data_IF_061639664588
#
_entry.id   IF_061639664588
#
_cell.length_a   1.000
_cell.length_b   1.000
_cell.length_c   1.000
_cell.angle_alpha   90.00
_cell.angle_beta   90.00
_cell.angle_gamma   90.00
#
_symmetry.space_group_name_H-M   'P 1'
#
loop_
_entity.id
_entity.type
_entity.pdbx_description
1 polymer ?
#
# COMPACT_ATOMS: atom_id res chain seq x y z
N UNK A 1 -6.61 -7.40 -15.21
CA UNK A 1 -6.04 -6.21 -14.89
C UNK A 1 -6.01 -5.96 -13.24
N UNK A 2 -7.32 -6.26 -12.22
CA UNK A 2 -7.83 -6.37 -11.10
C UNK A 2 -6.62 -6.74 -10.37
N UNK A 3 -6.74 -8.43 -10.79
CA UNK A 3 -5.89 -9.17 -10.31
C UNK A 3 -4.53 -8.99 -10.00
N UNK A 4 -3.87 -8.58 -10.74
CA UNK A 4 -2.14 -8.03 -10.93
C UNK A 4 -2.11 -7.03 -10.41
N UNK A 5 -3.02 -5.96 -9.84
CA UNK A 5 -2.58 -4.86 -9.26
C UNK A 5 -3.14 -5.59 -7.97
N UNK A 6 -4.17 -6.45 -7.18
CA UNK A 6 -4.12 -6.80 -6.13
C UNK A 6 -2.83 -7.78 -5.84
N UNK A 7 -2.03 -8.54 -6.55
CA UNK A 7 -0.90 -9.19 -6.24
C UNK A 7 0.09 -8.52 -6.13
N UNK A 8 0.11 -7.49 -6.79
CA UNK A 8 1.17 -6.40 -6.47
C UNK A 8 0.65 -5.66 -5.05
N UNK A 9 -0.04 -5.49 -4.93
CA UNK A 9 -0.39 -4.85 -3.54
C UNK A 9 -0.52 -5.63 -2.30
N UNK A 10 -0.04 -6.33 -2.15
CA UNK A 10 -0.20 -8.19 -1.12
C UNK A 10 1.18 -7.90 -1.40
N UNK A 11 2.25 -7.98 -2.57
CA UNK A 11 3.56 -8.36 -2.21
C UNK A 11 4.22 -6.64 -1.64
N UNK A 12 3.80 -6.09 -1.69
CA UNK A 12 4.23 -4.07 -1.22
C UNK A 12 4.01 -4.05 0.14
N UNK A 13 2.55 -4.90 0.54
CA UNK A 13 2.47 -5.18 1.90
C UNK A 13 3.52 -6.29 2.84
N UNK A 14 3.31 -7.64 1.99
CA UNK A 14 3.82 -8.62 2.76
C UNK A 14 5.20 -8.10 2.92
N UNK A 15 6.03 -7.83 1.72
CA UNK A 15 7.56 -7.38 1.94
C UNK A 15 7.64 -6.11 2.77
N UNK A 16 6.86 -5.50 2.67
CA UNK A 16 7.21 -4.21 3.68
C UNK A 16 7.02 -4.82 5.37
N UNK A 17 6.32 -5.93 5.34
CA UNK A 17 6.29 -6.28 6.88
C UNK A 17 7.54 -7.24 7.33
N UNK A 18 7.87 -7.75 6.20
CA UNK A 18 9.22 -8.77 6.22
C UNK A 18 10.52 -8.21 6.62
N UNK A 19 10.54 -7.09 5.66
CA UNK A 19 11.67 -5.98 5.87
C UNK A 19 12.07 -5.42 6.93
N UNK A 20 10.88 -4.89 7.69
CA UNK A 20 10.70 -4.10 9.08
C UNK A 20 10.39 -4.88 10.18
N UNK A 21 10.07 -6.02 9.61
CA UNK A 21 9.83 -7.06 11.33
C UNK A 21 10.61 -6.46 12.43
N UNK A 22 11.73 -6.63 12.37
CA UNK A 22 12.81 -5.93 13.44
C UNK A 22 12.38 -4.54 14.04
N UNK A 23 12.22 -3.44 12.70
CA UNK A 23 13.06 -1.81 12.63
C UNK A 23 11.39 -1.33 13.21
N UNK A 24 10.69 -1.18 14.39
CA UNK A 24 9.70 -0.27 14.71
C UNK A 24 9.75 0.82 14.14
N UNK A 25 10.47 1.74 14.06
CA UNK A 25 11.26 2.94 13.39
C UNK A 25 10.89 3.28 12.07
N UNK A 26 11.20 2.12 11.17
CA UNK A 26 10.99 2.11 9.63
C UNK A 26 9.81 1.09 9.20
N UNK A 27 8.93 0.38 10.21
CA UNK A 27 8.04 0.04 9.55
C UNK A 27 6.62 0.83 10.44
N UNK A 28 6.76 1.99 11.14
CA UNK A 28 5.16 2.88 10.96
C UNK A 28 6.17 3.67 9.66
N UNK A 29 7.33 3.99 9.24
CA UNK A 29 7.59 5.37 8.34
C UNK A 29 6.80 4.28 7.12
N UNK A 30 7.21 3.38 6.46
CA UNK A 30 6.91 2.31 5.55
C UNK A 30 4.87 2.43 5.16
N UNK A 31 4.59 2.38 6.53
CA UNK A 31 3.57 2.07 6.71
C UNK A 31 2.23 3.55 6.53
N UNK A 32 2.83 4.46 6.62
CA UNK A 32 2.66 6.14 6.08
C UNK A 32 3.14 6.17 4.77
N UNK A 33 4.06 6.05 4.30
CA UNK A 33 4.42 5.79 3.39
C UNK A 33 3.58 5.23 1.84
N UNK A 34 3.32 4.31 2.34
CA UNK A 34 2.29 3.08 1.69
C UNK A 34 0.73 3.95 2.01
N UNK A 35 0.47 4.59 2.78
CA UNK A 35 -0.82 5.34 2.84
C UNK A 35 -0.79 6.62 2.11
N UNK A 36 0.17 7.07 1.76
CA UNK A 36 1.12 8.64 1.46
C UNK A 36 0.74 8.33 -0.33
N UNK A 37 0.86 6.81 -0.45
CA UNK A 37 1.27 6.76 -2.16
C UNK A 37 -0.04 5.76 -2.66
N UNK A 38 -1.44 5.43 -1.40
CA UNK A 38 -2.56 5.20 -2.23
C UNK A 38 -3.07 6.48 -2.16
N UNK A 39 -2.91 7.53 -1.54
CA UNK A 39 -3.64 8.57 -1.83
C UNK A 39 -2.80 9.62 -3.01
N UNK A 40 -2.18 9.82 -3.40
CA UNK A 40 -1.78 10.36 -4.25
C UNK A 40 -1.83 9.63 -5.66
N UNK A 41 -1.33 8.72 -5.60
CA UNK A 41 -1.30 7.88 -6.95
C UNK A 41 -2.48 7.63 -7.29
N UNK A 42 -3.58 7.75 -6.73
CA UNK A 42 -5.53 7.69 -7.60
C UNK A 42 -5.50 9.25 -8.12
N UNK A 43 -5.03 10.62 -8.23
CA UNK A 43 -5.69 11.56 -8.79
C UNK A 43 -4.32 11.10 -9.79
N UNK A 44 -3.18 10.83 -9.97
CA UNK A 44 -2.23 10.74 -11.02
C UNK A 44 -2.20 9.72 -11.63
N UNK A 45 -3.05 8.55 -11.43
CA UNK A 45 -3.57 7.32 -12.48
C UNK A 45 -4.72 6.93 -12.68
N UNK A 46 -5.83 7.99 -12.30
CA UNK A 46 -6.84 7.97 -13.07
C UNK A 46 -6.85 8.58 -14.36
N UNK A 47 -6.45 9.51 -14.82
CA UNK A 47 -6.02 9.66 -16.19
C UNK A 47 -5.91 8.56 -17.35
N UNK A 48 -4.53 7.68 -16.65
CA UNK A 48 -4.26 7.06 -17.45
C UNK A 48 -4.91 6.07 -17.34
N UNK A 49 -5.68 5.18 -16.49
CA UNK A 49 -6.73 4.73 -16.19
C UNK A 49 -7.98 4.41 -16.95
N UNK A 50 -8.11 5.47 -16.83
CA UNK A 50 -9.45 6.49 -17.33
C UNK A 50 -9.73 5.99 -18.91
N UNK A 51 -8.53 6.52 -19.65
CA UNK A 51 -8.51 6.45 -20.98
C UNK A 51 -8.10 5.01 -21.57
N UNK A 52 -7.43 4.02 -20.71
CA UNK A 52 -6.96 2.57 -21.59
C UNK A 52 -8.04 1.33 -20.84
N UNK A 53 -8.95 1.82 -20.31
CA UNK A 53 -9.91 0.73 -19.71
C UNK A 53 -11.20 1.15 -19.13
N UNK A 54 -11.53 3.03 -19.74
CA UNK A 54 -12.29 3.67 -18.95
C UNK A 54 -13.07 3.04 -17.96
N UNK A 55 -14.06 2.93 -17.37
CA UNK A 55 -14.49 2.73 -15.88
C UNK A 55 -13.97 0.94 -15.09
N UNK A 56 -13.74 0.29 -15.88
CA UNK A 56 -12.97 -1.01 -15.54
C UNK A 56 -11.61 -0.42 -15.02
N UNK A 57 -10.72 0.25 -15.77
CA UNK A 57 -9.98 0.91 -15.29
C UNK A 57 -9.44 1.29 -13.55
N UNK A 58 -10.96 2.62 -13.76
CA UNK A 58 -11.21 3.20 -12.72
C UNK A 58 -11.33 2.27 -11.73
N UNK A 59 -12.28 1.57 -11.59
CA UNK A 59 -12.74 0.78 -10.66
C UNK A 59 -11.50 -0.36 -10.43
N UNK A 60 -10.61 -0.64 -11.14
CA UNK A 60 -9.65 -1.54 -10.93
C UNK A 60 -8.45 -0.38 -9.60
N UNK A 61 -8.66 0.79 -10.47
CA UNK A 61 -7.40 1.92 -9.69
C UNK A 61 -8.03 1.93 -7.95
N UNK A 62 -9.63 1.80 -8.31
CA UNK A 62 -10.14 2.21 -6.83
C UNK A 62 -9.76 1.06 -5.84
N UNK A 63 -9.65 -0.09 -6.22
CA UNK A 63 -9.75 -1.68 -5.49
C UNK A 63 -8.34 -1.34 -5.06
N UNK A 64 -7.39 -0.72 -5.72
CA UNK A 64 -5.70 -1.49 -5.75
C UNK A 64 -5.47 -0.38 -4.75
N UNK A 65 -5.74 1.40 -5.07
CA UNK A 65 -5.33 2.03 -3.49
C UNK A 65 -6.21 1.97 -2.59
N UNK A 66 -7.86 1.42 -2.53
CA UNK A 66 -8.21 0.69 -1.03
C UNK A 66 -7.09 -0.36 -0.58
N UNK A 67 -6.58 -1.40 -1.07
CA UNK A 67 -6.20 -2.24 -0.36
C UNK A 67 -4.30 -1.93 0.03
N UNK A 68 -4.50 -0.40 -0.64
CA UNK A 68 -2.72 -0.24 -0.23
C UNK A 68 -2.94 0.57 1.10
N UNK A 69 -4.01 1.38 1.18
CA UNK A 69 -4.37 1.92 2.30
C UNK A 69 -4.69 1.09 3.45
N UNK A 70 -5.42 -0.12 3.16
CA UNK A 70 -5.90 -0.63 4.45
C UNK A 70 -4.77 -1.92 4.96
N UNK A 71 -3.69 -2.05 3.49
CA UNK A 71 -2.49 -2.36 3.86
C UNK A 71 -1.52 -1.49 4.66
N UNK A 72 -1.35 -0.53 4.75
CA UNK A 72 -0.36 0.75 5.25
C UNK A 72 -1.06 0.99 6.62
N UNK A 73 -2.43 1.49 6.63
CA UNK A 73 -2.54 1.06 8.21
C UNK A 73 -2.49 -0.28 8.42
N UNK A 74 -2.70 -1.08 8.37
CA UNK A 74 -1.83 -2.67 9.25
C UNK A 74 -0.78 -2.97 9.26
N UNK A 75 0.30 -2.19 8.38
CA UNK A 75 1.78 -2.07 8.77
C UNK A 75 2.02 -1.51 9.79
N UNK A 76 1.50 0.02 9.75
CA UNK A 76 1.60 1.01 10.67
C UNK A 76 0.94 0.52 11.98
N UNK A 77 -0.51 -0.09 12.44
CA UNK A 77 -0.46 -0.51 13.21
C UNK A 77 0.30 -1.36 13.82
N UNK A 78 0.94 -2.63 12.77
CA UNK A 78 1.82 -3.44 13.35
C UNK A 78 3.18 -3.08 14.00
N UNK A 79 3.44 -1.90 13.35
CA UNK A 79 4.81 -0.85 13.76
C UNK A 79 4.42 -0.83 14.93
N UNK A 80 3.55 -0.21 15.70
CA UNK A 80 2.74 0.30 17.18
C UNK A 80 3.47 -1.22 18.00
N UNK A 81 2.90 -2.29 17.81
CA UNK A 81 3.18 -3.47 18.31
C UNK A 81 4.40 -4.14 18.31
N UNK A 82 5.08 -3.64 17.25
CA UNK A 82 6.81 -4.25 16.92
C UNK A 82 7.63 -3.64 18.55
N UNK A 83 7.98 -4.52 18.65
CA UNK A 83 9.24 -4.18 20.60
C UNK A 83 10.37 -3.13 19.66
N UNK A 84 11.13 -1.70 20.27
CA UNK A 84 11.96 -1.17 19.88
C UNK A 84 13.00 -1.92 20.29
N UNK A 85 13.71 -2.26 18.93
CA UNK A 85 14.56 -2.75 18.88
C UNK A 85 15.75 -2.16 20.01
N UNK A 86 16.37 -2.32 21.06
CA UNK A 86 17.22 -1.64 21.88
C UNK A 86 18.60 -2.35 21.07
N UNK A 87 19.10 -1.17 20.72
CA UNK A 87 20.29 -1.03 20.05
C UNK A 87 20.86 -0.42 20.81
#
# INVERSE_FOLDING_TARGET
>A
MVYILILIALVLIGLSMYLTSKQKRRRILLGLLIILTAIFSYPILVPVFGEWKAMEGVASLIVFNFMLLIGGLVVLVAGFFTKVEKT
#
